data_IF_644689905613
#
_entry.id   IF_644689905613
#
_cell.length_a   1.000
_cell.length_b   1.000
_cell.length_c   1.000
_cell.angle_alpha   90.00
_cell.angle_beta   90.00
_cell.angle_gamma   90.00
#
_symmetry.space_group_name_H-M   'P 1'
#
loop_
_entity.id
_entity.type
_entity.pdbx_description
1 polymer ?
#
# COMPACT_ATOMS: atom_id res chain seq x y z
N UNK A 1 -19.53 71.33 -48.90
CA UNK A 1 -18.64 71.79 -49.59
C UNK A 1 -17.22 70.44 -49.84
N UNK A 2 -16.63 70.34 -50.79
CA UNK A 2 -15.65 70.32 -51.09
C UNK A 2 -14.79 69.01 -50.57
N UNK A 3 -15.16 68.11 -51.32
CA UNK A 3 -14.17 66.98 -52.16
C UNK A 3 -12.46 67.32 -52.05
N UNK A 4 -11.56 66.08 -51.84
CA UNK A 4 -10.80 66.66 -52.32
C UNK A 4 -9.99 64.42 -52.82
N UNK A 5 -10.41 63.73 -53.47
CA UNK A 5 -9.66 62.65 -54.29
C UNK A 5 -7.63 63.07 -54.11
N UNK A 6 -7.60 61.92 -53.78
CA UNK A 6 -6.03 62.04 -53.69
C UNK A 6 -5.85 60.32 -53.85
N UNK A 7 -4.48 59.78 -55.31
CA UNK A 7 -4.26 58.38 -55.44
C UNK A 7 -3.89 57.26 -55.13
N UNK A 8 -4.68 55.73 -55.45
CA UNK A 8 -4.08 54.63 -55.15
C UNK A 8 -2.45 54.13 -55.80
N UNK A 9 -1.69 53.83 -54.62
CA UNK A 9 -0.66 53.24 -55.16
C UNK A 9 -0.36 52.06 -55.22
N UNK A 10 -0.39 51.22 -56.26
CA UNK A 10 0.07 49.49 -56.27
C UNK A 10 1.22 49.25 -55.70
N UNK A 11 1.59 48.69 -54.75
CA UNK A 11 2.72 47.86 -54.34
C UNK A 11 2.83 46.53 -54.14
N UNK A 12 4.40 45.66 -54.87
CA UNK A 12 4.09 43.87 -55.52
C UNK A 12 4.25 42.73 -54.69
N UNK A 13 3.39 42.38 -55.33
CA UNK A 13 3.26 40.81 -54.93
C UNK A 13 4.60 40.71 -54.33
N UNK A 14 4.54 39.61 -52.79
CA UNK A 14 5.03 38.89 -52.85
C UNK A 14 4.64 37.45 -52.88
N UNK A 15 5.82 36.38 -53.36
CA UNK A 15 5.81 34.97 -53.36
C UNK A 15 4.86 34.28 -52.07
N UNK A 16 3.87 33.47 -51.94
CA UNK A 16 3.72 32.72 -50.93
C UNK A 16 4.81 31.56 -50.55
N UNK A 17 5.65 32.12 -49.19
CA UNK A 17 6.15 30.94 -48.67
C UNK A 17 4.90 29.70 -48.39
N UNK A 18 5.30 28.85 -49.10
CA UNK A 18 5.04 27.27 -48.55
C UNK A 18 5.84 26.71 -47.09
N UNK A 19 5.18 27.01 -46.46
CA UNK A 19 5.61 26.72 -44.69
C UNK A 19 5.26 24.89 -44.52
N UNK A 20 6.60 24.25 -45.49
CA UNK A 20 6.49 23.02 -44.83
C UNK A 20 5.98 22.70 -43.61
N UNK A 21 4.33 22.03 -42.60
CA UNK A 21 3.86 21.64 -42.01
C UNK A 21 4.59 20.66 -41.77
N UNK A 22 5.91 20.08 -41.05
CA UNK A 22 6.53 18.77 -40.35
C UNK A 22 5.45 18.98 -39.40
N UNK A 23 4.15 17.95 -40.07
CA UNK A 23 3.70 16.84 -38.67
C UNK A 23 4.44 16.36 -38.29
N UNK A 24 5.11 16.61 -36.85
CA UNK A 24 5.23 15.81 -36.03
C UNK A 24 4.54 14.39 -35.72
N UNK A 25 4.95 13.01 -36.52
CA UNK A 25 3.91 12.00 -35.67
C UNK A 25 4.66 11.85 -34.56
N UNK A 26 3.64 12.17 -33.68
CA UNK A 26 3.59 11.66 -32.46
C UNK A 26 3.85 9.99 -32.73
N UNK A 27 4.91 9.31 -32.37
CA UNK A 27 5.43 7.88 -32.36
C UNK A 27 4.97 7.75 -30.95
N UNK A 28 3.68 7.25 -31.16
CA UNK A 28 2.86 6.75 -29.98
C UNK A 28 3.63 5.53 -29.84
N UNK A 29 4.41 5.68 -28.44
CA UNK A 29 5.16 4.20 -27.84
C UNK A 29 4.17 3.43 -27.51
N UNK A 30 4.37 1.87 -28.06
CA UNK A 30 3.71 0.91 -27.79
C UNK A 30 3.22 0.84 -26.06
N UNK A 31 1.99 0.73 -25.45
CA UNK A 31 1.43 0.90 -24.87
C UNK A 31 1.32 -0.57 -23.86
N UNK A 32 2.57 -1.45 -24.02
CA UNK A 32 2.32 -2.76 -23.54
C UNK A 32 3.75 -3.14 -23.03
N UNK A 33 4.24 -2.14 -21.91
CA UNK A 33 5.10 -2.09 -21.38
C UNK A 33 4.50 -1.94 -19.85
N UNK A 34 3.65 -2.91 -19.71
CA UNK A 34 2.89 -3.22 -18.33
C UNK A 34 4.08 -3.20 -17.48
N UNK A 35 4.59 -2.21 -16.98
CA UNK A 35 6.20 -1.97 -15.81
C UNK A 35 5.33 -3.11 -14.85
N UNK A 36 5.99 -4.29 -14.58
CA UNK A 36 5.39 -5.07 -13.38
C UNK A 36 5.68 -4.56 -12.02
N UNK A 37 4.62 -4.61 -11.23
CA UNK A 37 4.74 -4.23 -10.31
C UNK A 37 5.95 -4.45 -9.22
N UNK A 38 6.67 -3.24 -9.36
CA UNK A 38 7.58 -3.55 -7.97
C UNK A 38 7.52 -3.76 -6.63
N UNK A 39 7.48 -5.38 -6.69
CA UNK A 39 7.76 -6.20 -5.21
C UNK A 39 8.07 -5.67 -4.21
N UNK A 40 7.90 -6.29 -2.96
CA UNK A 40 8.76 -5.74 -1.64
C UNK A 40 9.59 -7.26 -2.06
N UNK A 41 10.52 -7.27 -1.45
CA UNK A 41 11.98 -8.35 -1.70
C UNK A 41 11.46 -9.07 -0.53
N UNK A 42 11.30 -10.70 -0.76
CA UNK A 42 10.77 -11.37 0.67
C UNK A 42 12.41 -11.59 1.59
N UNK A 43 11.95 -11.13 3.04
CA UNK A 43 12.89 -11.06 3.44
C UNK A 43 13.65 -12.06 4.13
N UNK A 44 14.95 -12.03 3.69
CA UNK A 44 15.95 -13.43 4.43
C UNK A 44 15.73 -13.42 5.68
N UNK A 45 15.48 -12.68 6.94
CA UNK A 45 15.07 -13.06 8.30
C UNK A 45 14.18 -13.52 8.86
N UNK A 46 13.23 -14.36 7.66
CA UNK A 46 11.90 -14.92 8.10
C UNK A 46 12.50 -16.70 8.27
N UNK A 47 12.18 -17.09 9.01
CA UNK A 47 12.29 -18.59 9.84
C UNK A 47 12.68 -19.42 8.00
N UNK A 48 13.49 -20.34 8.24
CA UNK A 48 13.48 -20.93 7.00
C UNK A 48 12.81 -22.24 7.25
N UNK A 49 11.94 -22.55 8.15
CA UNK A 49 10.82 -23.42 8.47
C UNK A 49 9.27 -23.26 7.52
N UNK A 50 9.39 -22.19 6.66
CA UNK A 50 7.97 -21.91 6.31
C UNK A 50 7.73 -22.66 5.11
N UNK A 51 6.61 -22.99 4.89
CA UNK A 51 6.40 -23.92 3.65
C UNK A 51 6.86 -23.00 2.38
N UNK A 52 7.17 -23.84 1.54
CA UNK A 52 7.55 -22.49 0.20
C UNK A 52 6.21 -22.13 -0.22
N UNK A 53 5.11 -22.05 0.12
CA UNK A 53 3.73 -21.61 0.07
C UNK A 53 3.04 -21.62 1.62
N UNK A 54 3.60 -20.36 2.45
CA UNK A 54 3.09 -20.35 3.66
C UNK A 54 1.35 -19.50 3.37
N UNK A 55 0.47 -20.28 4.10
CA UNK A 55 -0.98 -19.23 3.84
C UNK A 55 -0.45 -18.33 4.67
N UNK A 56 -1.14 -16.62 3.95
CA UNK A 56 -0.92 -15.44 4.40
C UNK A 56 -1.93 -14.96 5.56
N UNK A 57 -2.19 -14.50 6.32
CA UNK A 57 -2.75 -12.93 6.53
C UNK A 57 -2.06 -11.76 6.59
N UNK A 58 -2.60 -11.08 5.93
CA UNK A 58 -2.49 -9.58 5.45
C UNK A 58 -3.26 -8.83 6.24
N UNK A 59 -2.50 -8.08 8.26
CA UNK A 59 -3.37 -6.76 8.61
C UNK A 59 -2.91 -5.93 8.07
N UNK A 60 -3.86 -4.75 8.04
CA UNK A 60 -3.18 -3.26 7.08
C UNK A 60 -4.07 -2.04 8.10
N UNK A 61 -3.33 -1.72 8.65
CA UNK A 61 -3.73 -0.47 9.63
C UNK A 61 -3.59 0.41 8.52
N UNK A 62 -5.03 1.12 8.60
CA UNK A 62 -5.07 2.76 7.21
C UNK A 62 -4.71 3.67 7.60
N UNK A 63 -5.06 4.00 9.28
CA UNK A 63 -4.78 4.66 9.67
C UNK A 63 -2.96 5.30 10.03
N UNK A 64 -2.16 4.03 10.07
CA UNK A 64 -0.74 4.22 10.23
C UNK A 64 -0.21 4.45 8.21
N UNK A 65 -0.98 3.76 7.59
CA UNK A 65 -0.39 4.10 5.97
C UNK A 65 -0.91 5.75 5.43
N UNK A 66 -2.08 5.97 6.11
CA UNK A 66 -2.10 7.43 5.92
C UNK A 66 -1.44 8.38 6.65
N UNK A 67 -0.83 8.32 7.67
CA UNK A 67 -0.02 9.07 8.74
C UNK A 67 1.33 8.91 8.32
N UNK A 68 2.07 7.68 8.19
CA UNK A 68 3.25 7.73 7.99
C UNK A 68 3.63 7.63 6.52
N UNK A 69 2.87 7.30 5.45
CA UNK A 69 3.47 7.92 4.26
C UNK A 69 3.13 9.82 4.08
N UNK A 70 2.45 10.71 5.15
CA UNK A 70 2.97 11.89 4.98
C UNK A 70 4.34 12.10 6.21
N UNK A 71 4.82 11.20 6.23
CA UNK A 71 6.21 11.69 7.44
C UNK A 71 7.31 12.31 6.31
N UNK A 72 7.42 13.40 7.21
CA UNK A 72 8.40 14.39 6.60
C UNK A 72 7.85 15.57 5.60
N UNK A 73 6.59 15.21 5.38
CA UNK A 73 5.80 16.70 4.48
C UNK A 73 5.12 17.60 5.38
N UNK A 74 4.66 18.58 4.45
CA UNK A 74 3.73 19.54 5.22
C UNK A 74 2.58 19.04 5.67
N UNK A 75 1.96 18.25 5.22
CA UNK A 75 0.31 17.39 5.15
C UNK A 75 0.56 16.51 6.39
N UNK A 76 -0.33 16.30 7.63
CA UNK A 76 -0.97 15.62 8.09
C UNK A 76 -1.54 14.24 7.62
N UNK A 77 -1.23 14.32 6.55
CA UNK A 77 -1.99 12.80 5.68
C UNK A 77 -1.51 12.44 4.76
N UNK A 78 -1.69 11.51 4.01
CA UNK A 78 -1.25 11.54 2.76
C UNK A 78 -2.44 11.10 1.84
N UNK A 79 -1.96 11.36 0.78
CA UNK A 79 -2.97 11.76 -0.24
C UNK A 79 -3.33 10.13 -0.86
N UNK A 80 -4.76 10.04 -1.82
CA UNK A 80 -5.95 9.14 -2.10
C UNK A 80 -4.57 8.54 -3.01
N UNK A 81 -3.76 8.71 -3.95
CA UNK A 81 -2.66 8.22 -4.57
C UNK A 81 -1.97 7.66 -3.74
N UNK A 82 -1.17 7.99 -2.77
CA UNK A 82 0.09 7.67 -2.09
C UNK A 82 -0.82 6.03 -1.23
N UNK A 83 -1.92 6.72 -0.44
CA UNK A 83 -2.36 5.54 0.11
C UNK A 83 -2.47 4.17 -0.70
N UNK A 84 -3.58 4.74 -2.04
CA UNK A 84 -3.26 3.88 -2.66
C UNK A 84 -2.45 2.70 -3.31
N UNK A 85 -1.13 3.59 -3.94
CA UNK A 85 -0.11 2.45 -4.43
C UNK A 85 0.65 1.64 -3.34
N UNK A 86 0.53 2.79 -1.95
CA UNK A 86 0.72 1.61 -0.80
C UNK A 86 0.45 0.09 -0.29
N UNK A 87 -1.25 0.21 -0.35
CA UNK A 87 -2.11 -0.78 -0.30
C UNK A 87 -1.99 -1.86 -1.84
N UNK A 88 -2.01 -1.05 -2.90
CA UNK A 88 -1.52 -1.78 -4.29
C UNK A 88 -0.17 -2.81 -3.87
N UNK A 89 1.08 -2.04 -3.66
CA UNK A 89 2.31 -2.70 -3.41
C UNK A 89 2.26 -3.93 -2.69
N UNK A 90 1.22 -3.64 -1.39
CA UNK A 90 1.75 -4.46 -0.19
C UNK A 90 0.85 -5.79 -0.74
N UNK A 91 -0.82 -5.30 -1.43
CA UNK A 91 -1.63 -6.63 -1.95
C UNK A 91 -0.93 -7.32 -2.53
N UNK A 92 -0.07 -6.69 -3.73
CA UNK A 92 0.80 -7.31 -5.03
C UNK A 92 1.76 -8.21 -3.95
N UNK A 93 2.55 -7.90 -3.19
CA UNK A 93 3.75 -8.64 -2.96
C UNK A 93 2.92 -9.75 -1.91
N UNK A 94 2.02 -9.75 -0.77
CA UNK A 94 1.49 -10.71 -0.26
C UNK A 94 0.39 -12.08 -1.53
N UNK A 95 -0.09 -11.20 -2.08
CA UNK A 95 -0.53 -12.27 -3.22
C UNK A 95 0.62 -12.69 -3.63
N UNK A 96 2.21 -12.51 -4.37
CA UNK A 96 2.69 -13.42 -5.28
C UNK A 96 2.76 -14.41 -3.93
N UNK A 97 3.42 -14.27 -2.71
CA UNK A 97 3.36 -15.19 -1.80
C UNK A 97 2.48 -16.59 -1.59
N UNK A 98 0.91 -16.26 -1.64
CA UNK A 98 -0.02 -16.50 -1.39
C UNK A 98 -1.09 -15.83 -1.83
N UNK A 99 -1.52 -16.19 -3.27
CA UNK A 99 -2.34 -16.20 -3.93
C UNK A 99 -4.35 -15.90 -3.47
N UNK A 100 -4.33 -16.77 -2.82
CA UNK A 100 -5.27 -17.18 -1.28
C UNK A 100 -5.35 -16.36 -0.14
N UNK A 101 -4.20 -15.58 -0.03
CA UNK A 101 -4.19 -14.83 0.90
C UNK A 101 -5.27 -13.88 1.67
N UNK A 102 -5.57 -13.93 2.99
CA UNK A 102 -6.81 -13.11 3.64
C UNK A 102 -5.96 -11.69 3.74
N UNK A 103 -6.94 -11.11 3.02
CA UNK A 103 -6.39 -9.33 3.13
C UNK A 103 -7.43 -8.90 3.80
N UNK A 104 -6.90 -8.33 5.22
CA UNK A 104 -7.72 -7.38 6.13
C UNK A 104 -7.36 -5.83 6.50
N UNK A 105 -8.01 -5.03 6.03
CA UNK A 105 -7.87 -3.26 6.15
C UNK A 105 -8.23 -2.76 7.53
N UNK A 106 -7.89 -2.54 7.94
CA UNK A 106 -8.61 -1.58 9.10
C UNK A 106 -8.62 -0.09 9.05
N UNK A 107 -9.41 0.82 9.35
CA UNK A 107 -9.50 2.06 9.27
C UNK A 107 -10.33 2.47 10.15
N UNK A 108 -10.10 4.11 11.19
CA UNK A 108 -11.13 4.89 11.43
C UNK A 108 -12.35 5.37 10.66
N UNK A 109 -13.16 5.73 11.37
CA UNK A 109 -14.02 6.51 10.44
C UNK A 109 -13.66 7.79 9.98
N UNK A 110 -12.86 8.57 10.43
CA UNK A 110 -12.30 9.54 9.92
C UNK A 110 -11.22 8.89 8.64
N UNK A 111 -10.47 7.67 8.72
CA UNK A 111 -9.44 7.84 7.96
C UNK A 111 -10.63 6.87 6.52
N UNK A 112 -11.34 6.60 7.11
CA UNK A 112 -12.49 5.34 6.24
C UNK A 112 -12.79 6.66 4.96
N UNK A 113 -13.66 8.03 5.56
CA UNK A 113 -14.30 9.01 5.11
C UNK A 113 -13.50 9.81 3.68
N UNK A 114 -12.26 9.74 4.38
CA UNK A 114 -10.97 10.69 4.03
C UNK A 114 -10.53 9.84 2.75
N UNK A 115 -10.83 8.35 2.47
CA UNK A 115 -9.88 7.15 1.77
C UNK A 115 -11.13 6.63 0.86
N UNK A 116 -12.67 7.08 0.92
CA UNK A 116 -13.24 5.89 0.46
C UNK A 116 -12.74 5.31 -1.02
N UNK A 117 -12.76 6.44 -1.71
CA UNK A 117 -12.38 5.97 -2.97
C UNK A 117 -11.12 5.16 -2.97
N UNK A 118 -10.16 5.16 -2.28
CA UNK A 118 -9.26 4.36 -1.96
C UNK A 118 -10.04 2.50 -1.99
N UNK A 119 -10.67 2.71 -0.63
CA UNK A 119 -11.67 1.46 -0.14
C UNK A 119 -12.62 0.70 -1.26
N UNK A 120 -13.17 1.48 -2.25
CA UNK A 120 -14.09 1.18 -3.04
C UNK A 120 -13.31 0.36 -3.92
N UNK A 121 -12.20 0.98 -4.74
CA UNK A 121 -11.65 0.75 -6.06
C UNK A 121 -10.77 -0.64 -5.19
N UNK A 122 -10.29 -1.20 -4.13
CA UNK A 122 -9.65 -1.84 -3.29
C UNK A 122 -10.46 -3.39 -3.43
N UNK A 123 -10.61 -3.85 -5.09
CA UNK A 123 -11.17 -5.35 -4.69
C UNK A 123 -10.78 -6.81 -4.22
N UNK A 124 -11.56 -7.35 -3.50
CA UNK A 124 -10.55 -8.44 -2.86
C UNK A 124 -10.53 -8.37 -1.52
N UNK A 125 -10.72 -6.76 -0.88
CA UNK A 125 -10.07 -6.90 0.60
C UNK A 125 -11.26 -6.66 1.23
N UNK A 126 -11.45 -7.21 2.86
CA UNK A 126 -12.29 -7.12 3.60
C UNK A 126 -11.91 -5.78 4.66
N UNK A 127 -12.95 -4.58 4.24
CA UNK A 127 -12.40 -3.47 5.29
C UNK A 127 -13.82 -3.71 6.55
N UNK A 128 -12.43 -3.27 7.82
CA UNK A 128 -12.97 -3.69 9.19
C UNK A 128 -13.36 -1.86 9.78
N UNK A 129 -14.23 -1.00 9.41
CA UNK A 129 -14.36 0.69 9.74
C UNK A 129 -15.08 0.15 11.50
N UNK A 130 -14.13 1.12 12.07
CA UNK A 130 -14.68 1.45 13.74
C UNK A 130 -14.45 2.78 13.71
N UNK A 131 -15.16 3.26 14.71
CA UNK A 131 -15.46 4.43 15.31
C UNK A 131 -14.22 4.54 16.59
N UNK A 132 -13.73 5.60 16.90
CA UNK A 132 -13.03 6.00 18.08
C UNK A 132 -11.25 6.16 17.46
N UNK A 133 -10.66 6.66 18.00
CA UNK A 133 -9.21 7.10 17.92
C UNK A 133 -8.30 5.57 17.85
N UNK A 134 -8.60 4.62 18.12
CA UNK A 134 -7.78 3.18 18.25
C UNK A 134 -8.96 2.19 17.47
N UNK A 135 -9.76 2.93 16.52
CA UNK A 135 -10.75 1.84 15.87
C UNK A 135 -10.47 0.89 15.22
N UNK A 136 -9.13 1.07 14.23
CA UNK A 136 -8.61 0.48 13.41
C UNK A 136 -7.88 -0.81 14.33
N UNK A 137 -6.74 -0.22 15.24
CA UNK A 137 -6.22 -1.13 16.06
C UNK A 137 -6.97 -2.13 16.55
N UNK A 138 -7.86 -1.64 17.40
CA UNK A 138 -8.61 -2.91 17.85
C UNK A 138 -9.42 -4.24 17.27
N UNK A 139 -9.97 -3.16 16.11
CA UNK A 139 -10.34 -4.07 14.80
C UNK A 139 -9.45 -5.15 14.48
N UNK A 140 -8.09 -5.11 14.39
CA UNK A 140 -7.01 -5.89 13.47
C UNK A 140 -6.34 -6.39 15.20
N UNK A 141 -6.56 -6.21 16.26
CA UNK A 141 -5.81 -6.80 17.08
C UNK A 141 -7.17 -8.14 17.88
N UNK A 142 -8.15 -7.78 17.41
CA UNK A 142 -9.20 -8.75 17.35
C UNK A 142 -8.73 -10.10 16.63
N UNK A 143 -8.43 -9.86 15.30
CA UNK A 143 -7.53 -10.98 14.49
C UNK A 143 -6.97 -11.34 14.72
N UNK A 144 -5.70 -10.62 15.45
CA UNK A 144 -4.32 -11.53 15.82
C UNK A 144 -4.52 -12.31 16.49
N UNK A 145 -5.72 -11.71 17.92
CA UNK A 145 -6.00 -12.56 18.98
C UNK A 145 -7.05 -14.01 18.47
N UNK A 146 -7.65 -13.58 17.60
CA UNK A 146 -8.47 -14.96 17.17
C UNK A 146 -7.52 -15.63 16.15
N UNK A 147 -6.70 -15.35 15.67
CA UNK A 147 -5.28 -16.45 14.79
C UNK A 147 -4.65 -17.02 16.21
N UNK A 148 -4.34 -16.51 17.01
CA UNK A 148 -3.14 -17.10 18.25
C UNK A 148 -4.22 -18.33 19.05
N UNK A 149 -5.63 -17.89 18.70
CA UNK A 149 -6.68 -18.71 19.71
C UNK A 149 -6.72 -20.15 18.96
N UNK A 150 -6.92 -20.15 17.67
CA UNK A 150 -6.57 -20.79 16.35
C UNK A 150 -5.70 -21.76 16.50
N UNK A 151 -4.20 -21.09 16.56
CA UNK A 151 -3.03 -21.83 16.73
C UNK A 151 -3.01 -22.69 18.00
N UNK A 152 -3.09 -22.35 19.25
CA UNK A 152 -3.48 -22.67 20.64
C UNK A 152 -4.26 -23.96 20.43
N UNK A 153 -5.73 -23.92 20.08
CA UNK A 153 -6.38 -25.06 19.49
C UNK A 153 -5.53 -26.33 18.93
N UNK A 154 -4.83 -25.83 17.65
CA UNK A 154 -4.10 -26.87 17.03
C UNK A 154 -2.75 -27.43 17.58
N UNK A 155 -2.21 -26.87 18.47
CA UNK A 155 -1.21 -27.63 19.91
C UNK A 155 -1.78 -28.03 20.53
N UNK A 156 -3.07 -28.29 20.83
CA UNK A 156 -3.48 -29.48 21.86
C UNK A 156 -3.61 -30.85 21.48
N UNK A 157 -3.39 -31.92 21.54
CA UNK A 157 -2.91 -32.98 21.46
C UNK A 157 -4.63 -33.50 21.45
N UNK A 158 -4.51 -34.34 20.33
CA UNK A 158 -5.99 -35.18 20.00
C UNK A 158 -6.82 -34.93 18.99
N UNK A 159 -6.43 -33.20 18.42
CA UNK A 159 -7.31 -32.83 17.99
C UNK A 159 -7.05 -32.78 16.33
N UNK A 160 -7.90 -32.83 16.05
CA UNK A 160 -7.73 -33.09 13.89
C UNK A 160 -7.40 -31.54 13.42
N UNK A 161 -6.24 -31.24 12.81
CA UNK A 161 -6.19 -30.14 12.55
C UNK A 161 -7.19 -29.60 11.31
N UNK A 162 -7.64 -28.75 11.25
CA UNK A 162 -9.29 -27.99 10.27
C UNK A 162 -7.70 -27.47 9.61
N UNK A 163 -8.77 -27.10 8.26
CA UNK A 163 -7.71 -26.66 7.23
C UNK A 163 -6.92 -24.97 7.61
N UNK A 164 -5.60 -25.35 7.52
CA UNK A 164 -4.73 -24.53 8.16
C UNK A 164 -4.86 -22.91 8.20
N UNK A 165 -4.75 -22.75 9.98
CA UNK A 165 -4.37 -21.02 9.92
C UNK A 165 -3.39 -20.57 8.61
N UNK A 166 -3.24 -19.17 9.34
CA UNK A 166 -2.28 -18.66 8.34
C UNK A 166 -1.06 -18.99 9.31
N UNK A 167 0.06 -19.03 8.35
CA UNK A 167 1.51 -19.48 8.69
C UNK A 167 2.21 -18.17 8.92
N UNK A 168 1.96 -17.22 8.13
CA UNK A 168 3.00 -16.12 8.19
C UNK A 168 1.73 -14.82 8.38
N UNK A 169 2.17 -14.24 9.19
CA UNK A 169 1.52 -12.91 9.11
C UNK A 169 2.37 -11.60 8.46
N UNK A 170 1.46 -10.80 7.35
CA UNK A 170 1.82 -9.64 7.01
C UNK A 170 1.47 -8.13 7.88
N UNK A 171 2.18 -7.85 8.61
CA UNK A 171 1.17 -6.59 9.32
C UNK A 171 1.77 -5.59 8.35
N UNK A 172 0.79 -4.57 8.55
CA UNK A 172 1.02 -3.14 8.07
C UNK A 172 0.85 -2.65 9.39
N UNK A 173 2.08 -2.15 9.78
CA UNK A 173 1.33 -1.06 11.29
C UNK A 173 2.72 -0.42 11.83
N UNK A 174 2.69 0.86 12.53
CA UNK A 174 3.55 1.59 13.35
C UNK A 174 3.59 1.50 14.99
N UNK A 175 2.33 0.75 15.55
CA UNK A 175 1.94 1.13 16.80
C UNK A 175 2.31 0.22 17.60
N UNK A 176 3.38 0.49 19.11
CA UNK A 176 3.86 -0.75 19.79
C UNK A 176 2.00 -1.83 20.74
N UNK A 177 1.06 -1.27 20.32
CA UNK A 177 -0.12 -2.21 21.05
C UNK A 177 0.17 -3.40 20.33
N UNK A 178 0.28 -3.86 19.01
CA UNK A 178 0.50 -5.12 18.24
C UNK A 178 1.48 -5.75 19.24
N UNK A 179 2.33 -5.31 19.35
CA UNK A 179 3.84 -6.35 19.93
C UNK A 179 3.59 -7.39 20.71
N UNK A 180 2.79 -7.43 21.78
CA UNK A 180 2.25 -8.36 22.31
C UNK A 180 1.53 -9.94 21.68
N UNK A 181 0.49 -9.21 20.78
CA UNK A 181 0.00 -10.49 19.84
C UNK A 181 0.73 -10.70 19.10
N UNK A 182 1.82 -10.08 18.65
CA UNK A 182 2.52 -10.96 17.36
C UNK A 182 3.81 -11.71 18.17
N UNK A 183 4.57 -11.60 20.20
CA UNK A 183 5.14 -11.97 20.13
C UNK A 183 4.15 -13.28 20.51
N UNK A 184 3.26 -13.40 20.58
CA UNK A 184 2.83 -14.49 21.36
C UNK A 184 2.03 -15.48 20.01
N UNK A 185 1.82 -14.71 18.62
CA UNK A 185 1.98 -15.84 17.20
C UNK A 185 3.64 -16.16 17.39
N UNK A 186 4.49 -15.66 17.69
CA UNK A 186 5.95 -16.20 17.62
C UNK A 186 6.36 -17.26 18.07
N UNK A 187 5.89 -17.16 19.02
CA UNK A 187 5.59 -18.82 20.24
C UNK A 187 4.90 -19.71 19.75
N UNK A 188 3.85 -19.59 18.61
CA UNK A 188 3.23 -20.89 18.17
C UNK A 188 3.51 -20.88 16.73
N UNK A 189 5.09 -20.28 16.34
CA UNK A 189 5.51 -20.39 15.24
C UNK A 189 4.93 -19.76 14.05
N UNK A 190 4.24 -18.63 14.40
CA UNK A 190 3.83 -18.11 13.87
C UNK A 190 4.43 -16.69 13.15
N UNK A 191 5.49 -16.30 12.33
CA UNK A 191 6.30 -15.50 12.39
C UNK A 191 5.71 -14.28 11.86
N UNK A 192 6.02 -13.09 11.94
CA UNK A 192 5.15 -11.78 10.98
C UNK A 192 6.54 -10.86 10.70
N UNK A 193 6.07 -10.89 9.67
CA UNK A 193 6.62 -9.61 8.49
C UNK A 193 6.09 -8.19 8.64
N UNK A 194 7.08 -7.23 9.70
CA UNK A 194 5.85 -6.09 9.92
C UNK A 194 6.46 -5.08 8.11
N UNK A 195 5.56 -4.62 7.81
CA UNK A 195 5.37 -3.54 7.14
C UNK A 195 5.43 -2.31 7.53
N UNK A 196 6.41 -1.59 7.58
CA UNK A 196 6.41 0.34 8.27
C UNK A 196 5.94 1.02 7.33
N UNK A 197 4.93 1.70 6.99
CA UNK A 197 4.58 2.80 6.54
C UNK A 197 5.11 4.39 7.40
N UNK A 198 6.19 5.17 6.10
CA UNK A 198 7.32 5.92 6.30
C UNK A 198 8.13 5.90 7.38
N UNK A 199 8.46 6.40 8.14
CA UNK A 199 10.02 6.26 9.12
C UNK A 199 10.16 6.39 10.30
N UNK A 200 9.49 5.93 10.80
CA UNK A 200 9.29 5.51 12.38
C UNK A 200 8.63 4.69 12.42
N UNK A 201 8.37 3.37 13.31
CA UNK A 201 7.88 2.10 14.20
C UNK A 201 8.44 2.45 16.18
N UNK A 202 7.29 1.95 16.56
CA UNK A 202 7.52 1.80 17.71
C UNK A 202 8.97 0.64 18.14
N UNK A 203 9.35 1.36 19.23
CA UNK A 203 11.05 0.26 19.34
C UNK A 203 10.56 -1.43 19.58
N UNK A 204 9.50 -1.33 20.85
CA UNK A 204 8.25 -2.64 20.98
C UNK A 204 7.77 -3.56 19.70
N UNK A 205 7.35 -3.30 18.91
CA UNK A 205 6.90 -3.23 18.03
C UNK A 205 7.99 -4.15 16.46
N UNK A 206 8.98 -2.95 16.41
CA UNK A 206 9.82 -3.35 15.60
C UNK A 206 11.17 -5.07 15.90
N UNK A 207 10.81 -4.78 17.88
CA UNK A 207 11.90 -6.16 18.19
C UNK A 207 10.97 -7.28 18.56
N UNK A 208 9.21 -7.07 17.94
CA UNK A 208 8.86 -8.12 18.03
C UNK A 208 8.77 -8.85 16.51
N UNK A 209 8.63 -8.42 15.65
CA UNK A 209 8.40 -8.75 14.26
C UNK A 209 9.69 -9.84 14.24
N UNK A 210 9.59 -10.39 13.22
CA UNK A 210 10.54 -11.62 12.90
C UNK A 210 11.54 -10.86 11.37
N UNK A 211 10.93 -9.99 10.74
CA UNK A 211 11.19 -9.08 9.75
C UNK A 211 10.46 -7.85 9.81
N UNK A 212 11.07 -6.71 9.27
CA UNK A 212 10.89 -5.51 8.96
C UNK A 212 11.49 -4.51 8.09
N UNK A 213 10.28 -4.21 6.98
CA UNK A 213 10.52 -3.36 5.92
C UNK A 213 9.67 -2.29 6.14
N UNK A 214 10.48 -1.00 5.89
CA UNK A 214 10.32 0.22 5.60
C UNK A 214 9.34 0.71 4.12
N UNK A 215 8.58 1.42 3.72
CA UNK A 215 7.59 1.15 3.02
C UNK A 215 7.29 3.12 2.62
N UNK A 216 8.01 3.32 2.12
CA UNK A 216 7.60 5.20 1.48
C UNK A 216 9.02 5.85 0.77
N UNK A 217 8.84 7.10 0.55
CA UNK A 217 10.04 7.50 -0.46
C UNK A 217 11.17 7.20 0.42
N UNK A 218 11.93 7.03 -0.42
CA UNK A 218 13.46 6.77 0.54
C UNK A 218 14.11 8.23 0.97
N UNK A 219 14.46 7.96 1.98
CA UNK A 219 15.22 9.39 2.79
C UNK A 219 15.93 9.92 1.73
N UNK A 220 16.21 11.20 0.64
CA UNK A 220 17.05 11.98 -0.21
C UNK A 220 18.55 11.98 0.60
N UNK A 221 19.33 10.96 0.21
CA UNK A 221 20.74 11.95 1.02
C UNK A 221 20.99 13.13 1.01
N UNK A 222 21.14 13.96 2.61
CA UNK A 222 21.19 15.10 2.52
C UNK A 222 22.78 15.68 2.36
#
# INVERSE_FOLDING_TARGET
MTSQHGPRLAGPNRPAQEGTSMAMRALSAPADVLAQPILLPYPSELPDGLPARPRVLQLTDADAVSRGLADGTPRDRASNREVRACLELVQATTRTIDPRARIICAASSATATRHLDVMTASGGNTWLVRRGLDGADRALLEELDHLTDIHRMLHQPGRRRPAGPAELVILVAQDHIFARSIRRLRLLGVPTWLLVPGRSVARELFTAACAVTFIGPRPQPR
#
